data_IF_151291169478
#
_entry.id   IF_151291169478
#
_cell.length_a   1.000
_cell.length_b   1.000
_cell.length_c   1.000
_cell.angle_alpha   90.00
_cell.angle_beta   90.00
_cell.angle_gamma   90.00
#
_symmetry.space_group_name_H-M   'P 1'
#
loop_
_entity.id
_entity.type
_entity.pdbx_description
1 polymer ?
#
# COMPACT_ATOMS: atom_id res chain seq x y z
N UNK A 1 35.95 -22.30 -41.55
CA UNK A 1 36.38 -23.26 -40.91
C UNK A 1 35.29 -21.99 -39.47
N UNK A 2 34.11 -22.69 -39.01
CA UNK A 2 33.16 -21.82 -37.65
C UNK A 2 34.20 -22.38 -36.81
N UNK A 3 34.16 -21.60 -35.50
CA UNK A 3 34.27 -21.93 -34.11
C UNK A 3 33.72 -20.37 -33.32
N UNK A 4 32.36 -20.49 -32.82
CA UNK A 4 31.90 -20.10 -32.54
C UNK A 4 32.05 -19.36 -30.94
N UNK A 5 31.56 -17.98 -30.75
CA UNK A 5 32.20 -16.89 -29.53
C UNK A 5 30.56 -17.76 -28.74
N UNK A 6 31.10 -18.71 -27.29
CA UNK A 6 29.73 -18.26 -26.53
C UNK A 6 29.87 -16.90 -25.47
N UNK A 7 28.83 -16.52 -25.45
CA UNK A 7 28.37 -15.42 -24.61
C UNK A 7 27.46 -15.99 -23.66
N UNK A 8 28.11 -15.99 -22.66
CA UNK A 8 27.70 -16.69 -21.11
C UNK A 8 26.92 -15.53 -20.41
N UNK A 9 25.14 -15.38 -20.67
CA UNK A 9 24.19 -14.38 -20.15
C UNK A 9 24.53 -14.48 -18.60
N UNK A 10 24.61 -13.46 -17.56
CA UNK A 10 24.89 -13.57 -16.23
C UNK A 10 23.04 -13.43 -16.07
N UNK A 11 22.59 -13.92 -15.68
CA UNK A 11 21.01 -13.82 -15.08
C UNK A 11 21.15 -13.03 -14.31
N UNK A 12 20.96 -11.73 -14.05
CA UNK A 12 20.19 -10.93 -13.06
C UNK A 12 19.02 -11.21 -12.41
N UNK A 13 19.58 -12.25 -11.43
CA UNK A 13 18.10 -12.47 -10.64
C UNK A 13 18.24 -10.91 -9.67
N UNK A 14 17.17 -10.64 -9.70
CA UNK A 14 16.86 -9.58 -8.45
C UNK A 14 16.63 -10.07 -7.33
N UNK A 15 17.21 -10.07 -6.08
CA UNK A 15 17.21 -10.48 -4.83
C UNK A 15 16.30 -9.03 -4.12
N UNK A 16 14.94 -9.75 -4.37
CA UNK A 16 13.89 -8.71 -3.42
C UNK A 16 14.71 -8.98 -2.10
N UNK A 17 14.87 -7.57 -1.41
CA UNK A 17 15.06 -7.71 -0.05
C UNK A 17 14.20 -8.38 0.69
N UNK A 18 14.17 -9.06 1.81
CA UNK A 18 13.15 -9.75 2.28
C UNK A 18 12.27 -8.53 2.78
N UNK A 19 11.05 -8.50 2.85
CA UNK A 19 10.34 -7.70 3.43
C UNK A 19 10.41 -7.65 4.80
N UNK A 20 9.97 -6.60 5.68
CA UNK A 20 10.29 -6.57 6.99
C UNK A 20 9.35 -6.96 7.66
N UNK A 21 9.64 -7.26 9.06
CA UNK A 21 8.43 -7.76 9.71
C UNK A 21 7.20 -7.08 9.99
N UNK A 22 5.87 -7.54 9.79
CA UNK A 22 4.58 -6.82 9.70
C UNK A 22 4.20 -5.97 10.80
N UNK A 23 3.94 -5.49 11.20
CA UNK A 23 3.21 -4.86 12.61
C UNK A 23 2.18 -5.89 12.71
N UNK A 24 1.18 -5.79 11.70
CA UNK A 24 -0.10 -6.86 12.06
C UNK A 24 0.41 -8.23 11.37
N UNK A 25 0.07 -9.18 12.06
CA UNK A 25 0.42 -10.54 12.00
C UNK A 25 -1.24 -11.12 11.44
N UNK A 26 -1.24 -11.65 10.34
CA UNK A 26 -2.41 -12.43 9.78
C UNK A 26 -2.14 -13.68 9.91
N UNK A 27 -3.30 -14.40 10.20
CA UNK A 27 -3.58 -16.14 9.90
C UNK A 27 -3.75 -16.54 8.03
N UNK A 28 -2.95 -17.25 7.34
CA UNK A 28 -3.55 -17.47 5.82
C UNK A 28 -4.92 -17.10 5.66
N UNK A 29 -5.23 -16.82 4.75
CA UNK A 29 -6.79 -16.14 4.24
C UNK A 29 -7.02 -17.04 3.59
N UNK A 30 -8.43 -17.39 2.96
CA UNK A 30 -8.89 -18.65 2.37
C UNK A 30 -8.56 -17.73 0.79
N UNK A 31 -8.29 -18.97 -0.08
CA UNK A 31 -8.13 -18.47 -1.62
C UNK A 31 -9.53 -17.85 -2.33
N UNK A 32 -9.07 -16.86 -3.26
CA UNK A 32 -10.35 -16.31 -3.63
C UNK A 32 -10.52 -16.58 -5.02
N UNK A 33 -11.66 -17.22 -5.62
CA UNK A 33 -11.97 -17.21 -6.94
C UNK A 33 -11.83 -16.18 -7.63
N UNK A 34 -11.76 -16.34 -9.15
CA UNK A 34 -11.76 -15.37 -10.34
C UNK A 34 -13.23 -14.74 -10.41
N UNK A 35 -12.96 -13.45 -10.98
CA UNK A 35 -14.28 -12.50 -11.12
C UNK A 35 -14.82 -11.98 -10.18
N UNK A 36 -14.47 -12.23 -8.54
CA UNK A 36 -15.48 -11.95 -7.64
C UNK A 36 -14.61 -10.85 -6.63
N UNK A 37 -14.91 -9.56 -6.77
CA UNK A 37 -14.34 -8.57 -6.09
C UNK A 37 -14.00 -8.99 -4.85
N UNK A 38 -13.23 -8.77 -3.69
CA UNK A 38 -12.85 -9.08 -2.54
C UNK A 38 -12.03 -7.75 -1.74
N UNK A 39 -12.61 -7.77 -0.43
CA UNK A 39 -11.57 -6.42 0.06
C UNK A 39 -10.62 -7.34 1.00
N UNK A 40 -9.68 -6.49 0.71
CA UNK A 40 -8.31 -6.74 1.35
C UNK A 40 -8.19 -5.98 2.84
N UNK A 41 -8.11 -5.10 3.24
CA UNK A 41 -8.81 -4.11 4.26
C UNK A 41 -9.33 -3.15 4.24
N UNK A 42 -9.76 -2.56 4.93
CA UNK A 42 -10.28 -1.35 5.43
C UNK A 42 -9.25 -0.29 6.43
N UNK A 43 -9.20 0.72 5.86
CA UNK A 43 -8.32 1.67 6.51
C UNK A 43 -9.05 3.10 7.06
N UNK A 44 -10.49 2.89 8.37
CA UNK A 44 -11.58 3.59 8.57
C UNK A 44 -10.87 5.43 8.51
N UNK A 45 -9.59 5.42 8.95
CA UNK A 45 -8.74 6.57 9.45
C UNK A 45 -8.16 7.26 8.09
N UNK A 46 -7.99 6.70 7.06
CA UNK A 46 -7.95 7.16 5.79
C UNK A 46 -8.97 7.17 4.37
N UNK A 47 -10.22 6.92 5.18
CA UNK A 47 -11.70 6.81 4.49
C UNK A 47 -11.57 5.29 3.07
N UNK A 48 -10.78 4.80 3.34
CA UNK A 48 -10.13 4.01 2.26
C UNK A 48 -10.49 2.71 2.68
N UNK A 49 -11.06 1.79 1.47
CA UNK A 49 -11.05 0.30 1.13
C UNK A 49 -9.80 -0.15 0.29
N UNK A 50 -9.53 -1.15 0.28
CA UNK A 50 -8.73 -2.38 -0.72
C UNK A 50 -9.30 -2.99 -0.93
N UNK A 51 -9.59 -3.00 -2.10
CA UNK A 51 -9.94 -3.96 -2.92
C UNK A 51 -9.16 -5.28 -4.42
N UNK A 52 -9.01 -6.06 -4.40
CA UNK A 52 -8.65 -7.05 -5.00
C UNK A 52 -9.53 -7.83 -6.23
N UNK A 53 -8.97 -8.45 -6.93
CA UNK A 53 -9.96 -9.00 -8.26
C UNK A 53 -9.07 -10.00 -8.66
N UNK A 54 -8.96 -11.36 -8.40
CA UNK A 54 -8.49 -12.34 -9.87
C UNK A 54 -9.28 -12.33 -11.33
N UNK A 55 -8.43 -11.83 -12.04
CA UNK A 55 -9.27 -11.45 -13.10
C UNK A 55 -9.60 -12.82 -14.51
N UNK A 56 -8.39 -13.87 -14.20
CA UNK A 56 -8.40 -15.06 -14.74
C UNK A 56 -8.02 -14.76 -16.10
N UNK A 57 -7.19 -13.68 -16.43
CA UNK A 57 -6.35 -13.53 -17.32
C UNK A 57 -4.90 -13.55 -17.81
N UNK A 58 -4.06 -14.58 -17.94
CA UNK A 58 -2.78 -14.50 -18.07
C UNK A 58 -2.10 -12.75 -17.93
N UNK A 59 -2.35 -11.86 -18.58
CA UNK A 59 -1.46 -11.12 -18.97
C UNK A 59 -1.47 -9.48 -17.77
N UNK A 60 -3.23 -9.64 -17.02
CA UNK A 60 -3.25 -9.37 -15.86
C UNK A 60 -3.97 -9.73 -14.89
N UNK A 61 -3.30 -10.67 -14.44
CA UNK A 61 -4.24 -11.97 -13.05
C UNK A 61 -4.79 -11.16 -11.81
N UNK A 62 -4.24 -9.95 -11.80
CA UNK A 62 -5.09 -9.33 -10.33
C UNK A 62 -5.03 -7.60 -10.64
N UNK A 63 -6.23 -7.23 -10.22
CA UNK A 63 -6.64 -6.27 -10.07
C UNK A 63 -6.86 -5.69 -9.13
N UNK A 64 -5.85 -4.85 -8.76
CA UNK A 64 -6.11 -4.18 -7.47
C UNK A 64 -6.88 -2.29 -7.19
N UNK A 65 -7.81 -2.11 -6.19
CA UNK A 65 -7.85 -0.44 -6.24
C UNK A 65 -8.29 -0.46 -4.98
N UNK A 66 -8.11 1.28 -5.04
CA UNK A 66 -8.27 1.81 -3.52
C UNK A 66 -9.28 2.44 -3.73
N UNK A 67 -10.58 1.96 -3.17
CA UNK A 67 -12.08 3.14 -3.18
C UNK A 67 -12.36 3.68 -2.10
N UNK A 68 -13.09 5.07 -1.84
CA UNK A 68 -13.28 5.30 -1.02
C UNK A 68 -14.56 4.78 -0.09
N UNK A 69 -14.73 4.69 1.46
CA UNK A 69 -15.31 3.87 1.96
C UNK A 69 -17.08 4.21 1.84
N UNK A 70 -16.66 5.81 1.81
CA UNK A 70 -18.20 6.38 2.07
C UNK A 70 -18.05 8.15 1.33
N UNK A 71 -18.93 8.10 0.66
CA UNK A 71 -18.72 9.89 0.25
C UNK A 71 -18.68 10.97 1.52
N UNK A 72 -19.70 10.44 2.57
CA UNK A 72 -19.20 11.44 4.13
C UNK A 72 -18.29 11.25 4.80
N UNK A 73 -17.18 10.07 4.21
CA UNK A 73 -16.34 9.92 5.31
C UNK A 73 -15.61 11.29 5.43
N UNK A 74 -14.90 11.57 6.21
CA UNK A 74 -13.76 12.44 6.70
C UNK A 74 -12.19 11.70 7.22
N UNK A 75 -11.61 11.95 6.59
CA UNK A 75 -10.11 11.53 6.45
C UNK A 75 -9.29 12.02 7.48
N UNK A 76 -8.66 11.38 8.49
CA UNK A 76 -7.98 11.69 9.49
C UNK A 76 -6.40 11.13 9.34
N UNK A 77 -6.64 10.83 8.08
CA UNK A 77 -4.81 9.93 7.61
C UNK A 77 -4.94 10.06 5.90
N UNK A 78 -4.20 10.30 5.22
CA UNK A 78 -3.87 10.53 3.85
C UNK A 78 -3.75 8.63 2.81
N UNK A 79 -4.64 8.50 2.10
CA UNK A 79 -3.68 6.98 1.32
C UNK A 79 -3.09 7.80 0.60
N UNK A 80 -1.90 7.56 0.02
CA UNK A 80 -0.99 8.01 -0.89
C UNK A 80 -0.79 7.24 -2.12
N UNK A 81 -0.27 7.41 -3.36
CA UNK A 81 0.46 6.32 -3.97
C UNK A 81 1.39 5.76 -3.73
N UNK A 82 1.57 4.66 -3.51
CA UNK A 82 3.36 3.87 -3.13
C UNK A 82 4.16 4.00 -4.01
N UNK A 83 4.06 3.88 -5.22
CA UNK A 83 5.58 4.08 -6.21
C UNK A 83 6.00 5.48 -6.33
N UNK A 84 5.12 6.69 -5.91
CA UNK A 84 5.57 8.10 -5.39
C UNK A 84 6.13 8.20 -4.09
N UNK A 85 5.42 7.60 -3.19
CA UNK A 85 5.91 7.93 -1.71
C UNK A 85 6.95 6.96 -1.15
N UNK A 86 7.48 5.71 -2.02
CA UNK A 86 8.78 4.85 -1.72
C UNK A 86 8.68 4.81 -0.39
N UNK A 87 7.71 3.82 -0.09
CA UNK A 87 7.72 3.55 1.34
C UNK A 87 9.19 2.68 2.24
N UNK A 88 9.68 3.24 3.26
CA UNK A 88 10.29 2.62 3.98
C UNK A 88 10.49 3.04 5.37
N UNK A 89 11.71 1.69 6.14
CA UNK A 89 11.75 1.99 7.77
C UNK A 89 12.71 3.23 7.93
N UNK A 90 13.91 3.20 6.76
CA UNK A 90 14.33 4.58 6.90
C UNK A 90 13.79 5.93 6.35
N UNK A 91 12.93 6.54 5.50
CA UNK A 91 12.12 7.27 5.27
C UNK A 91 10.76 7.26 6.33
N UNK A 92 11.13 6.86 7.95
CA UNK A 92 9.92 6.61 8.86
C UNK A 92 8.39 6.34 8.70
N UNK A 93 8.53 4.96 7.43
CA UNK A 93 7.42 4.29 7.39
C UNK A 93 7.79 3.16 8.21
N UNK A 94 6.23 2.33 8.77
CA UNK A 94 6.18 1.09 9.46
C UNK A 94 5.70 0.54 8.37
N UNK A 95 6.42 -0.80 8.48
CA UNK A 95 6.05 -1.86 7.16
C UNK A 95 4.51 -2.70 8.01
N UNK A 96 3.31 -2.08 7.46
CA UNK A 96 2.27 -2.21 8.82
C UNK A 96 1.47 -3.49 8.67
N UNK A 97 1.32 -3.73 7.35
CA UNK A 97 0.21 -5.25 6.83
C UNK A 97 1.00 -5.85 5.95
N UNK A 98 1.20 -7.39 5.90
CA UNK A 98 1.15 -8.56 4.55
C UNK A 98 0.40 -8.71 4.64
N UNK A 99 -0.70 -9.16 3.25
CA UNK A 99 -1.61 -9.95 2.72
C UNK A 99 -1.22 -10.77 1.14
N UNK A 100 -1.48 -11.65 1.44
CA UNK A 100 -0.96 -12.78 0.88
C UNK A 100 -2.61 -13.89 0.33
N UNK A 101 -3.13 -13.03 -0.82
CA UNK A 101 -4.23 -13.88 -1.07
C UNK A 101 -4.29 -15.06 -2.56
N UNK A 102 -4.32 -16.37 -1.41
CA UNK A 102 -4.02 -17.30 -3.16
C UNK A 102 -5.38 -17.95 -4.48
N UNK A 103 -4.63 -17.55 -5.03
CA UNK A 103 -5.85 -17.63 -6.08
C UNK A 103 -6.48 -19.01 -6.06
N UNK A 104 -8.00 -19.28 -5.94
CA UNK A 104 -8.24 -20.55 -6.12
C UNK A 104 -8.28 -21.55 -7.20
N UNK A 105 -8.50 -20.83 -8.32
CA UNK A 105 -8.36 -21.28 -9.84
C UNK A 105 -6.56 -21.91 -10.20
N UNK A 106 -5.44 -21.28 -9.32
CA UNK A 106 -4.48 -21.49 -9.66
C UNK A 106 -3.90 -21.24 -8.02
N UNK A 107 -3.81 -22.87 -8.02
CA UNK A 107 -3.13 -22.60 -6.16
C UNK A 107 -1.56 -22.20 -6.26
N UNK A 108 -0.78 -22.11 -7.56
CA UNK A 108 0.64 -21.65 -7.83
C UNK A 108 0.95 -20.44 -7.59
N UNK A 109 -0.64 -19.41 -7.57
CA UNK A 109 -0.95 -17.94 -7.79
C UNK A 109 -0.85 -17.36 -6.42
N UNK A 110 -0.55 -16.04 -5.91
CA UNK A 110 -1.02 -15.28 -5.22
C UNK A 110 -0.56 -13.95 -5.68
N UNK A 111 -1.93 -13.11 -4.98
CA UNK A 111 -1.59 -11.59 -4.99
C UNK A 111 -0.98 -11.39 -3.79
N UNK A 112 -0.28 -10.76 -3.55
CA UNK A 112 0.49 -9.92 -2.69
C UNK A 112 0.81 -7.93 -2.11
N UNK A 113 -0.17 -7.84 -1.25
CA UNK A 113 -0.22 -6.64 -0.79
C UNK A 113 0.64 -6.38 0.60
N UNK A 114 1.23 -5.02 0.32
CA UNK A 114 1.97 -4.29 1.10
C UNK A 114 1.49 -3.24 1.45
N UNK A 115 1.62 -2.84 2.76
CA UNK A 115 0.97 -2.17 3.29
C UNK A 115 1.59 -1.21 4.14
N UNK A 116 1.78 0.22 4.13
CA UNK A 116 2.68 0.56 4.83
C UNK A 116 2.06 2.08 5.51
N UNK A 117 2.35 2.01 7.05
CA UNK A 117 1.91 3.31 7.70
C UNK A 117 2.89 4.31 8.14
N UNK A 118 3.02 5.87 7.90
CA UNK A 118 3.69 6.78 8.26
C UNK A 118 3.08 6.88 9.33
N UNK A 119 3.14 7.06 10.51
CA UNK A 119 2.66 7.66 11.63
C UNK A 119 3.09 9.64 11.81
N UNK A 120 2.30 10.34 12.25
CA UNK A 120 2.63 11.35 12.34
C UNK A 120 2.25 12.15 13.38
N UNK A 121 3.21 12.95 14.44
CA UNK A 121 2.69 13.55 15.59
C UNK A 121 1.81 14.58 15.34
N UNK A 122 0.70 14.44 15.39
CA UNK A 122 -0.96 15.47 15.36
C UNK A 122 -0.58 15.78 16.74
N UNK A 123 0.05 16.84 17.45
CA UNK A 123 -0.01 17.20 18.51
C UNK A 123 -1.30 18.53 18.24
N UNK A 124 -2.02 18.66 19.02
CA UNK A 124 -3.58 19.53 19.02
C UNK A 124 -2.85 20.71 19.11
N UNK A 125 -3.71 22.04 18.33
CA UNK A 125 -3.14 23.27 18.88
C UNK A 125 -2.94 23.90 19.79
N UNK A 126 -1.71 24.92 19.78
CA UNK A 126 -1.48 25.76 20.58
C UNK A 126 -2.52 26.57 21.50
N UNK A 127 -2.75 26.20 23.03
CA UNK A 127 -4.00 27.22 23.84
C UNK A 127 -3.63 28.28 22.74
N UNK A 128 -5.38 29.42 22.20
CA UNK A 128 -4.58 30.85 22.28
C UNK A 128 -4.50 31.73 24.10
N UNK A 129 -4.61 32.73 23.33
CA UNK A 129 -4.14 33.10 24.92
C UNK A 129 -5.71 33.17 26.33
N UNK A 130 -6.58 32.65 25.43
CA UNK A 130 -7.93 32.62 26.45
C UNK A 130 -7.80 30.84 26.60
N UNK A 131 -6.67 30.49 26.63
CA UNK A 131 -6.34 28.69 26.99
C UNK A 131 -7.22 28.04 26.25
N UNK A 132 -7.85 28.46 24.89
CA UNK A 132 -8.79 27.52 23.73
C UNK A 132 -7.73 27.08 23.03
N UNK A 133 -7.74 25.31 22.39
CA UNK A 133 -7.17 25.13 21.06
C UNK A 133 -8.05 25.91 19.57
N UNK A 134 -7.87 26.48 18.83
CA UNK A 134 -8.15 27.17 17.79
C UNK A 134 -7.08 26.98 17.06
N UNK A 135 -7.91 26.68 15.42
CA UNK A 135 -7.32 27.00 14.17
C UNK A 135 -8.14 28.25 13.55
N UNK A 136 -6.88 29.36 13.42
CA UNK A 136 -7.73 30.38 12.23
C UNK A 136 -7.70 29.85 11.07
N UNK A 137 -8.49 30.20 10.39
CA UNK A 137 -8.39 29.81 8.88
C UNK A 137 -7.41 30.77 7.90
N UNK A 138 -7.36 31.71 8.08
CA UNK A 138 -6.10 32.37 7.91
C UNK A 138 -4.67 32.35 8.21
N UNK A 139 -4.40 31.79 9.49
CA UNK A 139 -2.70 31.37 9.67
C UNK A 139 -2.91 29.89 8.73
N UNK A 140 -3.81 29.11 8.98
CA UNK A 140 -3.55 27.98 8.74
C UNK A 140 -3.82 27.68 6.87
N UNK A 141 -4.48 28.86 6.09
CA UNK A 141 -4.47 29.31 4.61
C UNK A 141 -2.71 29.41 4.46
N UNK A 142 -2.33 30.42 5.12
CA UNK A 142 -0.98 30.75 5.40
C UNK A 142 0.11 29.62 5.39
N UNK A 143 0.37 28.77 6.31
CA UNK A 143 1.10 28.09 6.81
C UNK A 143 0.93 26.66 5.63
N UNK A 144 -0.23 26.45 4.92
CA UNK A 144 -0.30 25.63 3.69
C UNK A 144 0.06 25.96 2.40
N UNK A 145 0.47 27.49 2.11
CA UNK A 145 1.12 27.75 1.24
C UNK A 145 2.81 27.67 1.85
N UNK A 146 3.55 28.13 2.94
CA UNK A 146 4.72 27.85 3.49
C UNK A 146 5.08 26.10 3.40
N UNK A 147 4.01 25.12 2.86
CA UNK A 147 4.38 24.02 3.48
C UNK A 147 4.32 23.62 4.78
N UNK A 148 3.96 24.38 5.69
CA UNK A 148 3.86 24.34 7.44
C UNK A 148 3.07 23.49 8.10
N UNK A 149 2.10 23.07 7.21
CA UNK A 149 0.58 22.60 7.96
C UNK A 149 1.00 20.83 9.02
N UNK A 150 0.55 21.04 9.88
CA UNK A 150 1.10 20.06 10.84
C UNK A 150 0.90 18.28 9.63
N UNK A 151 1.73 17.51 9.89
CA UNK A 151 1.81 16.12 9.14
C UNK A 151 0.57 15.30 9.62
N UNK A 152 -0.08 15.01 8.95
CA UNK A 152 -1.33 13.58 9.25
C UNK A 152 -0.70 12.78 9.38
N UNK A 153 -1.15 11.30 9.37
CA UNK A 153 -0.84 10.03 9.23
C UNK A 153 -0.78 9.88 7.82
N UNK A 154 -0.29 8.99 7.65
CA UNK A 154 -0.21 7.88 5.79
C UNK A 154 -0.04 7.04 5.75
N UNK A 155 -0.94 6.86 4.63
CA UNK A 155 -0.93 5.05 4.25
C UNK A 155 -0.46 5.05 2.71
N UNK A 156 0.09 4.01 2.36
CA UNK A 156 0.31 3.23 1.18
C UNK A 156 0.48 2.11 0.99
N UNK A 157 -0.46 1.87 -0.23
CA UNK A 157 -0.09 0.04 -0.54
C UNK A 157 0.20 -0.42 -2.13
N UNK A 158 0.62 -1.07 -2.13
CA UNK A 158 1.18 -1.65 -3.64
C UNK A 158 1.26 -3.50 -3.81
N UNK A 159 1.26 -3.36 -4.36
CA UNK A 159 0.33 -4.71 -5.04
C UNK A 159 1.38 -5.27 -5.88
N UNK A 160 1.61 -6.67 -5.91
CA UNK A 160 2.37 -7.92 -6.95
C UNK A 160 1.74 -9.22 -6.66
N UNK A 161 2.16 -9.44 -8.10
CA UNK A 161 1.58 -10.96 -8.03
C UNK A 161 2.78 -12.06 -7.97
N UNK A 162 2.65 -12.77 -7.29
CA UNK A 162 4.39 -13.94 -6.94
C UNK A 162 3.46 -15.29 -7.07
N UNK A 163 4.52 -16.26 -7.47
CA UNK A 163 4.65 -17.57 -8.02
C UNK A 163 4.28 -17.92 -9.84
N UNK A 164 3.94 -19.04 -10.07
CA UNK A 164 3.95 -19.42 -11.21
C UNK A 164 3.09 -18.72 -12.25
N UNK A 165 2.71 -18.44 -13.30
CA UNK A 165 1.58 -18.53 -14.26
C UNK A 165 1.02 -19.59 -14.11
N UNK A 166 -0.37 -19.52 -14.22
CA UNK A 166 -1.44 -20.53 -14.57
C UNK A 166 -1.53 -20.85 -16.75
N UNK A 167 -1.19 -22.05 -16.21
CA UNK A 167 -1.29 -22.95 -17.68
C UNK A 167 0.03 -22.34 -18.64
N UNK A 168 1.14 -22.47 -18.00
CA UNK A 168 2.03 -22.41 -18.34
C UNK A 168 3.10 -24.36 -18.71
#
# INVERSE_FOLDING_TARGET
MIASLLCTGLAGGAHAAADPVPEIKRAPIPAQAAGRVHTLRQIPEACARIEGLFTGQAAEPYKFAVVRTSPTCQPRARFVDAAKAQPSEQAGWTFNDLIRVPNAACPQQQAVLRIWRKPAAAAPPRLDAQGRSRLYLQDEKQKAGAAQLAAIPMFAASMSVEGKACGA
#
